data_IF_198543537817
#
_entry.id   IF_198543537817
#
_cell.length_a   1.000
_cell.length_b   1.000
_cell.length_c   1.000
_cell.angle_alpha   90.00
_cell.angle_beta   90.00
_cell.angle_gamma   90.00
#
_symmetry.space_group_name_H-M   'P 1'
#
loop_
_entity.id
_entity.type
_entity.pdbx_description
1 polymer ?
#
# COMPACT_ATOMS: atom_id res chain seq x y z
N UNK A 1 16.30 3.38 -17.13
CA UNK A 1 14.78 2.52 -17.54
C UNK A 1 14.03 2.60 -16.36
N UNK A 2 12.61 2.90 -16.52
CA UNK A 2 11.74 1.51 -15.17
C UNK A 2 12.36 0.47 -15.13
N UNK A 3 12.56 0.08 -14.00
CA UNK A 3 12.48 -1.42 -13.53
C UNK A 3 10.96 -2.04 -13.30
N UNK A 4 10.94 -2.69 -14.22
CA UNK A 4 9.38 -3.93 -14.47
C UNK A 4 9.60 -5.48 -14.04
N UNK A 5 9.54 -5.86 -12.55
CA UNK A 5 9.84 -7.00 -12.20
C UNK A 5 9.06 -7.46 -13.53
N UNK A 6 9.21 -9.69 -13.24
CA UNK A 6 8.09 -10.41 -13.73
C UNK A 6 6.91 -10.62 -13.48
N UNK A 7 6.66 -10.39 -11.95
CA UNK A 7 5.84 -10.89 -11.27
C UNK A 7 5.70 -9.43 -9.98
N UNK A 8 4.72 -9.79 -9.13
CA UNK A 8 4.38 -8.53 -8.17
C UNK A 8 5.19 -8.56 -7.30
N UNK A 9 6.36 -7.95 -7.13
CA UNK A 9 7.54 -7.91 -6.06
C UNK A 9 6.87 -6.99 -4.71
N UNK A 10 7.64 -7.56 -3.61
CA UNK A 10 6.59 -6.90 -2.05
C UNK A 10 8.46 -6.53 -1.46
N UNK A 11 7.96 -5.22 -1.53
CA UNK A 11 9.58 -5.20 -0.22
C UNK A 11 9.54 -5.11 1.28
N UNK A 12 10.96 -5.17 1.84
CA UNK A 12 10.65 -5.89 3.12
C UNK A 12 9.71 -4.53 3.94
N UNK A 13 9.04 -4.85 4.87
CA UNK A 13 8.23 -3.81 5.82
C UNK A 13 9.28 -2.83 7.02
N UNK A 14 9.13 -1.45 6.91
CA UNK A 14 9.87 -0.66 7.66
C UNK A 14 8.96 -0.26 8.69
N UNK A 15 9.07 0.78 9.60
CA UNK A 15 8.08 1.45 10.55
C UNK A 15 9.02 2.94 10.39
N UNK A 16 7.45 3.50 11.20
CA UNK A 16 8.45 4.77 12.10
C UNK A 16 7.09 4.66 13.69
N UNK A 17 7.29 5.65 14.20
CA UNK A 17 6.63 5.42 15.88
C UNK A 17 5.19 5.22 15.30
N UNK A 18 4.61 5.28 14.63
CA UNK A 18 2.92 5.67 14.01
C UNK A 18 2.53 4.53 12.98
N UNK A 19 3.36 4.71 11.96
CA UNK A 19 2.67 3.41 10.94
C UNK A 19 4.13 2.19 10.55
N UNK A 20 3.35 1.25 9.85
CA UNK A 20 4.45 0.33 9.34
C UNK A 20 4.08 0.39 7.75
N UNK A 21 4.98 0.71 7.00
CA UNK A 21 4.96 0.86 5.51
C UNK A 21 5.69 -0.26 5.02
N UNK A 22 5.42 -0.46 3.40
CA UNK A 22 5.83 -1.21 2.56
C UNK A 22 5.62 -0.76 0.90
N UNK A 23 6.75 -0.82 -0.25
CA UNK A 23 6.10 -0.76 -1.40
C UNK A 23 5.78 -1.98 -2.29
N UNK A 24 5.34 -1.98 -3.36
CA UNK A 24 4.70 -2.97 -3.84
C UNK A 24 5.02 -2.22 -5.30
N UNK A 25 5.84 -3.23 -6.26
CA UNK A 25 6.17 -3.07 -7.32
C UNK A 25 5.40 -3.68 -8.68
N UNK A 26 4.68 -3.31 -9.70
CA UNK A 26 3.85 -3.69 -10.90
C UNK A 26 4.86 -4.44 -11.97
N UNK A 27 4.35 -5.73 -11.90
CA UNK A 27 4.78 -5.56 -13.24
C UNK A 27 3.61 -4.66 -14.85
N UNK A 28 4.49 -4.64 -15.36
CA UNK A 28 4.21 -3.90 -16.98
C UNK A 28 2.83 -4.00 -17.61
N UNK A 29 2.54 -5.13 -17.40
CA UNK A 29 0.58 -5.24 -17.78
C UNK A 29 0.11 -4.53 -16.72
N UNK A 30 0.42 -5.49 -15.45
CA UNK A 30 -0.63 -4.91 -14.34
C UNK A 30 -0.51 -3.36 -14.37
N UNK A 31 0.94 -2.51 -14.07
CA UNK A 31 0.72 -1.21 -13.94
C UNK A 31 -0.02 -0.27 -15.29
N UNK A 32 -0.07 -1.02 -16.45
CA UNK A 32 -0.94 -0.49 -17.41
C UNK A 32 -2.71 -0.03 -16.82
N UNK A 33 -3.19 -1.62 -16.38
CA UNK A 33 -4.39 -1.50 -16.11
C UNK A 33 -4.60 -0.82 -14.49
N UNK A 34 -3.64 -0.41 -13.61
CA UNK A 34 -3.90 0.41 -12.73
C UNK A 34 -3.93 1.32 -13.64
N UNK A 35 -3.37 2.28 -14.40
CA UNK A 35 -3.22 3.57 -14.85
C UNK A 35 -5.04 3.35 -15.38
N UNK A 36 -5.13 2.55 -16.13
CA UNK A 36 -6.42 2.20 -16.93
C UNK A 36 -7.94 3.13 -15.83
N UNK A 37 -7.56 2.31 -14.77
CA UNK A 37 -8.33 2.33 -13.53
C UNK A 37 -7.86 3.78 -12.91
N UNK A 38 -7.30 4.44 -12.68
CA UNK A 38 -6.78 5.53 -11.87
C UNK A 38 -6.37 6.98 -12.48
N UNK A 39 -5.98 6.65 -13.82
CA UNK A 39 -5.48 7.66 -14.71
C UNK A 39 -4.07 8.00 -14.12
N UNK A 40 -3.57 7.40 -13.52
CA UNK A 40 -2.74 7.70 -12.37
C UNK A 40 -2.62 8.80 -11.53
N UNK A 41 -3.36 9.21 -11.40
CA UNK A 41 -4.21 10.40 -10.90
C UNK A 41 -4.88 11.07 -9.46
N UNK A 42 -5.18 9.29 -9.10
CA UNK A 42 -5.30 8.89 -7.56
C UNK A 42 -5.39 7.30 -7.07
N UNK A 43 -5.68 7.60 -5.63
CA UNK A 43 -4.64 6.26 -4.66
C UNK A 43 -6.09 5.45 -5.13
N UNK A 44 -5.45 3.63 -5.07
CA UNK A 44 -6.29 2.37 -5.34
C UNK A 44 -7.12 2.68 -3.99
N UNK A 45 -8.72 1.83 -3.97
CA UNK A 45 -8.90 1.27 -2.81
C UNK A 45 -9.00 -0.19 -2.73
N UNK A 46 -8.71 -0.37 -1.40
CA UNK A 46 -8.70 -1.91 -1.12
C UNK A 46 -9.39 -2.72 -1.70
N UNK A 47 -10.40 -3.09 -2.65
CA UNK A 47 -10.73 -3.59 -3.47
C UNK A 47 -10.02 -3.36 -4.92
N UNK A 48 -9.86 -2.03 -5.17
CA UNK A 48 -8.89 -2.22 -6.58
C UNK A 48 -7.33 -2.75 -6.68
N UNK A 49 -6.51 -2.48 -5.40
CA UNK A 49 -5.56 -3.39 -5.33
C UNK A 49 -5.49 -4.54 -5.41
N UNK A 50 -6.50 -5.19 -4.74
CA UNK A 50 -6.74 -6.90 -4.72
C UNK A 50 -6.75 -7.07 -6.31
N UNK A 51 -8.05 -6.42 -6.80
CA UNK A 51 -7.99 -6.77 -8.07
C UNK A 51 -7.33 -6.59 -8.96
N UNK A 52 -6.31 -5.85 -9.11
CA UNK A 52 -4.79 -6.35 -10.08
C UNK A 52 -3.97 -7.53 -9.35
N UNK A 53 -4.40 -7.74 -8.74
CA UNK A 53 -3.15 -9.39 -7.79
C UNK A 53 -2.80 -8.87 -6.68
N UNK A 54 -2.53 -7.48 -6.23
CA UNK A 54 -1.32 -7.28 -4.68
C UNK A 54 -1.92 -8.29 -3.88
N UNK A 55 -1.25 -8.71 -3.27
CA UNK A 55 -1.85 -9.65 -1.92
C UNK A 55 -1.10 -9.10 -0.44
N UNK A 56 -2.22 -8.89 0.50
CA UNK A 56 -1.24 -8.76 1.32
C UNK A 56 -2.10 -8.73 2.75
N UNK A 57 -2.03 -8.77 3.81
CA UNK A 57 -2.87 -8.86 4.60
C UNK A 57 -3.67 -7.28 5.13
N UNK A 58 -4.79 -7.65 6.14
CA UNK A 58 -5.57 -6.62 5.70
C UNK A 58 -5.07 -4.96 7.06
N UNK A 59 -5.50 -3.82 6.31
CA UNK A 59 -5.10 -2.98 7.53
C UNK A 59 -4.91 -1.76 6.01
N UNK A 60 -3.70 -2.68 5.27
CA UNK A 60 -2.79 -1.69 4.24
C UNK A 60 -3.47 -0.81 3.76
N UNK A 61 -2.96 0.60 3.30
CA UNK A 61 -3.94 1.51 2.47
C UNK A 61 -2.58 2.46 1.79
N UNK A 62 -2.84 2.39 0.37
CA UNK A 62 -2.32 2.90 -0.88
C UNK A 62 -2.08 4.81 -0.75
N UNK A 63 -1.19 4.79 0.12
CA UNK A 63 -1.26 6.73 0.79
C UNK A 63 -0.97 7.41 -0.31
N UNK A 64 0.37 7.35 -1.03
CA UNK A 64 0.91 8.08 -1.92
C UNK A 64 1.20 7.44 -2.91
N UNK A 65 1.05 8.68 -4.63
CA UNK A 65 1.39 8.09 -5.66
C UNK A 65 2.63 8.95 -5.78
N UNK A 66 3.81 7.88 -5.96
CA UNK A 66 4.74 7.71 -6.14
C UNK A 66 5.04 8.49 -7.82
N UNK A 67 5.15 9.64 -8.13
CA UNK A 67 5.20 10.57 -9.55
C UNK A 67 6.29 9.88 -10.23
N UNK A 68 7.33 9.81 -10.00
CA UNK A 68 8.45 9.19 -10.70
C UNK A 68 8.37 7.99 -11.64
N UNK A 69 8.08 7.25 -10.82
CA UNK A 69 7.87 5.55 -11.12
C UNK A 69 6.08 5.01 -10.08
N UNK A 70 5.39 5.10 -11.12
CA UNK A 70 3.57 5.19 -10.24
C UNK A 70 3.49 3.34 -10.42
N UNK A 71 3.61 2.83 -11.18
CA UNK A 71 3.81 1.39 -11.24
C UNK A 71 4.82 0.55 -9.83
N UNK A 72 5.18 1.84 -8.91
CA UNK A 72 5.77 1.58 -7.64
C UNK A 72 4.40 1.78 -6.41
N UNK A 73 3.63 0.92 -5.89
CA UNK A 73 2.63 1.53 -5.17
C UNK A 73 3.16 1.27 -3.29
N UNK A 74 2.73 2.92 -2.75
CA UNK A 74 2.93 2.75 -1.82
C UNK A 74 2.04 2.74 -0.56
N UNK A 75 2.37 1.51 0.05
CA UNK A 75 0.97 1.22 1.21
C UNK A 75 1.61 1.77 2.84
N UNK A 76 1.04 1.86 3.57
CA UNK A 76 1.01 2.09 4.90
C UNK A 76 -0.19 1.35 5.48
N UNK A 77 0.06 1.00 6.61
CA UNK A 77 -0.69 0.96 7.79
C UNK A 77 -0.62 0.94 9.33
N UNK A 78 -1.52 1.19 10.04
CA UNK A 78 -1.18 1.90 11.73
C UNK A 78 -0.10 0.27 12.18
N UNK A 79 0.72 0.97 13.15
CA UNK A 79 1.24 -0.10 14.19
C UNK A 79 0.12 -0.75 15.04
N UNK A 80 0.41 -2.13 15.34
CA UNK A 80 -0.47 -2.91 15.98
C UNK A 80 -1.74 -3.35 15.03
N UNK A 81 -1.86 -3.07 14.13
CA UNK A 81 -3.15 -3.57 12.94
C UNK A 81 -3.00 -5.48 13.30
N UNK A 82 -4.14 -5.57 13.72
CA UNK A 82 -4.30 -7.11 13.23
C UNK A 82 -4.38 -7.16 11.78
N UNK A 83 -3.69 -8.61 11.42
CA UNK A 83 -3.15 -8.72 10.42
C UNK A 83 -4.50 -9.61 9.09
N UNK A 84 -5.46 -10.38 10.28
CA UNK A 84 -6.58 -10.92 9.99
C UNK A 84 -7.92 -9.77 10.20
N UNK A 85 -8.12 -8.51 10.71
CA UNK A 85 -9.04 -7.92 10.58
C UNK A 85 -8.94 -6.76 10.13
N UNK A 86 -7.70 -5.79 10.28
CA UNK A 86 -7.82 -4.82 9.63
C UNK A 86 -7.65 -3.59 10.42
N UNK A 87 -7.77 -4.11 11.63
CA UNK A 87 -7.74 -3.14 13.06
C UNK A 87 -7.01 -3.24 14.05
N UNK A 88 -6.63 -1.63 14.49
CA UNK A 88 -5.93 -1.37 15.48
C UNK A 88 -6.60 -1.39 16.71
N UNK A 89 -5.69 -2.57 17.82
CA UNK A 89 -6.68 -2.43 18.86
C UNK A 89 -6.78 -1.09 19.64
N UNK A 90 -8.43 -1.07 20.36
CA UNK A 90 -8.72 0.20 21.34
C UNK A 90 -7.40 1.10 22.24
N UNK A 91 -6.80 0.13 22.48
CA UNK A 91 -5.58 0.43 23.69
C UNK A 91 -4.58 0.93 22.75
N UNK A 92 -4.28 0.76 21.64
CA UNK A 92 -3.23 1.50 21.11
C UNK A 92 -3.67 2.14 20.10
N UNK A 93 -4.68 2.78 19.47
CA UNK A 93 -6.01 3.57 18.55
C UNK A 93 -5.88 4.54 19.84
N UNK A 94 -5.88 5.33 20.60
CA UNK A 94 -5.72 6.58 21.40
C UNK A 94 -4.14 6.49 21.12
N UNK A 95 -3.24 5.92 21.36
CA UNK A 95 -1.93 6.72 21.30
C UNK A 95 -1.65 6.86 19.87
N UNK A 96 -2.22 6.58 18.86
CA UNK A 96 -1.77 7.12 17.70
C UNK A 96 -2.78 8.90 17.37
N UNK A 97 -3.38 9.23 17.86
CA UNK A 97 -4.66 10.08 17.94
C UNK A 97 -3.95 10.98 19.02
N UNK A 98 -3.45 11.03 20.17
CA UNK A 98 -2.76 12.30 21.03
C UNK A 98 -2.03 12.61 21.02
N UNK A 99 -0.66 12.11 19.40
CA UNK A 99 0.22 12.82 19.38
C UNK A 99 0.28 13.84 17.80
N UNK A 100 -0.57 14.54 17.84
CA UNK A 100 -0.81 15.51 16.42
C UNK A 100 -0.95 16.93 17.29
#
# INVERSE_FOLDING_TARGET
MPHYPDDIEYSEKYNDDKYEYRHVILPKAIAKDMYKLTAGKRLLEEDEWRNLGVTQSRGWAHYEIHRPEPHILLFRRPLGTDPQTGKVPDAKAADIVQRQ
#
